data_IF_321145993288
#
_entry.id   IF_321145993288
#
_cell.length_a   1.000
_cell.length_b   1.000
_cell.length_c   1.000
_cell.angle_alpha   90.00
_cell.angle_beta   90.00
_cell.angle_gamma   90.00
#
_symmetry.space_group_name_H-M   'P 1'
#
loop_
_entity.id
_entity.type
_entity.pdbx_description
1 polymer ?
#
# COMPACT_ATOMS: atom_id res chain seq x y z
N UNK A 1 49.65 8.47 21.15
CA UNK A 1 48.81 9.74 20.32
C UNK A 1 47.60 8.95 20.20
N UNK A 2 46.73 10.08 21.09
CA UNK A 2 45.40 10.19 21.34
C UNK A 2 44.18 9.02 21.06
N UNK A 3 43.76 8.29 22.08
CA UNK A 3 42.50 7.77 22.47
C UNK A 3 41.59 8.62 22.62
N UNK A 4 40.65 8.59 21.64
CA UNK A 4 39.29 9.29 21.58
C UNK A 4 38.54 8.98 22.90
N UNK A 5 38.58 9.40 24.07
CA UNK A 5 37.61 9.42 24.86
C UNK A 5 36.32 9.44 24.89
N UNK A 6 35.29 8.98 24.56
CA UNK A 6 34.12 8.49 24.16
C UNK A 6 33.63 9.48 26.01
N UNK A 7 33.41 10.41 26.20
CA UNK A 7 32.70 10.79 27.11
C UNK A 7 31.10 10.82 27.51
N UNK A 8 30.73 9.57 28.06
CA UNK A 8 29.25 9.10 28.81
C UNK A 8 29.12 10.15 29.57
N UNK A 9 28.74 11.73 29.33
CA UNK A 9 27.67 12.35 30.01
C UNK A 9 26.35 13.15 30.05
N UNK A 10 25.50 11.71 29.90
CA UNK A 10 24.27 11.88 29.91
C UNK A 10 23.70 12.19 30.89
N UNK A 11 23.28 13.10 31.70
CA UNK A 11 22.58 13.58 32.92
C UNK A 11 22.56 14.33 33.39
N UNK A 12 23.59 15.93 33.40
CA UNK A 12 24.07 16.88 34.64
C UNK A 12 23.83 18.10 33.96
N UNK A 13 23.83 17.87 32.38
CA UNK A 13 23.67 19.21 32.15
C UNK A 13 22.73 20.45 31.78
N UNK A 14 21.11 19.62 31.71
CA UNK A 14 20.17 20.74 32.11
C UNK A 14 19.63 20.61 33.05
N UNK A 15 20.04 20.52 34.13
CA UNK A 15 19.33 20.33 35.84
C UNK A 15 19.46 22.05 36.24
N UNK A 16 20.48 22.64 35.40
CA UNK A 16 20.33 23.64 36.01
C UNK A 16 19.59 25.17 34.49
N UNK A 17 19.27 26.11 35.25
CA UNK A 17 18.02 27.08 34.90
C UNK A 17 19.18 27.82 33.42
N UNK A 18 20.72 27.56 33.24
CA UNK A 18 21.66 28.43 32.92
C UNK A 18 22.13 27.40 31.66
N UNK A 19 21.95 26.04 31.97
CA UNK A 19 22.27 24.96 31.23
C UNK A 19 20.81 24.83 30.16
N UNK A 20 19.75 24.70 30.53
CA UNK A 20 18.28 24.83 30.01
C UNK A 20 18.48 25.94 28.71
N UNK A 21 18.81 27.01 29.24
CA UNK A 21 19.02 28.38 28.43
C UNK A 21 20.28 28.28 27.52
N UNK A 22 21.47 27.65 27.73
CA UNK A 22 22.35 27.30 26.45
C UNK A 22 21.65 26.56 25.54
N UNK A 23 20.59 25.32 26.26
CA UNK A 23 20.62 24.81 25.12
C UNK A 23 19.44 25.05 24.37
N UNK A 24 18.29 26.01 24.78
CA UNK A 24 17.31 26.62 23.80
C UNK A 24 17.97 27.74 22.95
N UNK A 25 19.15 28.20 23.30
CA UNK A 25 19.86 29.15 22.38
C UNK A 25 20.57 28.32 21.47
N UNK A 26 21.24 27.23 21.70
CA UNK A 26 21.69 26.52 20.75
C UNK A 26 20.91 25.42 19.68
N UNK A 27 20.25 25.03 20.32
CA UNK A 27 18.94 24.18 20.06
C UNK A 27 19.24 23.25 20.12
N UNK A 28 20.37 22.49 21.07
CA UNK A 28 20.55 21.40 21.09
C UNK A 28 20.01 20.60 21.59
N UNK A 29 19.75 19.17 20.81
CA UNK A 29 18.85 18.04 20.19
C UNK A 29 18.95 17.06 21.50
N UNK A 30 20.11 16.90 22.26
CA UNK A 30 20.55 16.57 23.42
C UNK A 30 19.53 16.54 24.79
N UNK A 31 18.67 17.91 24.82
CA UNK A 31 18.16 18.85 25.94
C UNK A 31 16.76 18.04 25.37
N UNK A 32 16.11 17.72 24.25
CA UNK A 32 14.80 17.51 23.63
C UNK A 32 14.31 15.93 24.58
N UNK A 33 13.40 16.55 25.28
CA UNK A 33 13.08 15.06 26.69
C UNK A 33 13.26 15.30 28.10
N UNK A 34 14.56 15.93 28.27
CA UNK A 34 14.95 16.18 29.60
C UNK A 34 14.39 17.93 29.73
N UNK A 35 14.04 18.94 28.99
CA UNK A 35 13.53 19.87 29.46
C UNK A 35 12.40 20.53 28.43
N UNK A 36 11.84 21.43 28.38
CA UNK A 36 10.81 22.08 27.97
C UNK A 36 10.89 23.73 28.21
N UNK A 37 10.42 24.67 27.07
CA UNK A 37 10.38 26.04 27.65
C UNK A 37 8.95 26.85 26.76
N UNK A 38 8.32 27.10 28.30
CA UNK A 38 7.23 27.87 28.07
C UNK A 38 7.60 29.63 27.86
N UNK A 39 6.75 30.11 27.31
CA UNK A 39 6.41 31.24 26.40
C UNK A 39 4.98 32.03 27.13
N UNK A 40 4.73 32.78 28.53
CA UNK A 40 4.19 33.70 28.77
C UNK A 40 3.13 34.59 27.89
N UNK A 41 3.97 35.20 26.45
CA UNK A 41 3.32 35.85 26.13
C UNK A 41 1.96 35.41 25.13
N UNK A 42 2.35 34.00 25.14
CA UNK A 42 1.62 32.31 24.15
C UNK A 42 0.83 32.03 24.71
N UNK A 43 0.83 31.64 25.98
CA UNK A 43 0.65 30.42 26.29
C UNK A 43 1.39 28.81 26.15
N UNK A 44 2.41 28.48 25.32
CA UNK A 44 2.51 27.40 24.54
C UNK A 44 3.87 27.48 25.56
N UNK A 45 4.25 26.03 25.38
CA UNK A 45 5.59 25.39 25.58
C UNK A 45 5.87 24.71 24.62
N UNK A 46 7.33 25.17 24.14
CA UNK A 46 8.35 23.85 23.29
C UNK A 46 9.57 23.30 23.64
N UNK A 47 9.78 22.58 23.07
CA UNK A 47 11.08 21.81 23.06
C UNK A 47 11.69 22.89 22.37
N UNK A 48 13.46 22.65 23.11
CA UNK A 48 14.82 23.51 23.03
C UNK A 48 14.77 23.48 21.28
N UNK A 49 14.71 22.60 21.12
CA UNK A 49 15.63 22.38 19.39
C UNK A 49 13.85 22.95 18.05
N UNK A 50 12.90 23.46 19.01
CA UNK A 50 11.70 23.83 18.26
C UNK A 50 12.12 24.97 16.96
N UNK A 51 11.22 24.63 15.68
CA UNK A 51 11.91 25.38 14.44
C UNK A 51 11.07 27.34 14.73
N UNK A 52 10.68 27.33 15.55
CA UNK A 52 9.86 28.55 15.84
C UNK A 52 10.42 29.55 16.30
N UNK A 53 10.28 30.84 16.15
CA UNK A 53 11.09 32.11 16.48
C UNK A 53 11.51 32.05 17.89
N UNK A 54 12.90 32.08 18.46
CA UNK A 54 12.98 32.38 19.99
C UNK A 54 11.93 32.96 20.27
N UNK A 55 11.54 32.52 21.61
CA UNK A 55 10.98 34.25 22.40
C UNK A 55 12.06 35.09 23.18
N UNK A 56 12.00 36.32 23.12
CA UNK A 56 12.54 36.93 23.77
C UNK A 56 13.16 36.81 25.07
N UNK A 57 14.32 37.27 25.53
CA UNK A 57 14.97 36.27 26.59
C UNK A 57 14.45 36.36 28.11
N UNK A 58 13.09 37.36 28.26
CA UNK A 58 12.61 37.91 29.45
C UNK A 58 11.04 37.08 29.62
N UNK A 59 10.75 36.33 28.73
CA UNK A 59 9.50 35.77 28.80
C UNK A 59 9.30 34.18 28.87
N UNK A 60 10.65 33.49 29.22
CA UNK A 60 10.79 32.39 28.80
C UNK A 60 10.90 31.50 30.54
N UNK A 61 10.27 30.42 30.71
CA UNK A 61 10.34 29.81 31.89
C UNK A 61 10.57 28.39 31.42
N UNK A 62 11.59 27.58 32.37
CA UNK A 62 11.81 26.04 31.86
C UNK A 62 11.18 25.14 32.99
N UNK A 63 10.71 24.26 32.61
CA UNK A 63 10.48 22.60 33.25
C UNK A 63 11.11 21.52 33.08
N UNK A 64 10.28 20.39 33.63
CA UNK A 64 11.46 19.50 33.41
C UNK A 64 10.60 18.51 32.09
N UNK A 65 9.78 17.91 32.20
CA UNK A 65 8.78 17.21 30.76
C UNK A 65 8.03 17.82 30.14
N UNK A 66 6.75 18.35 31.33
CA UNK A 66 6.33 19.36 29.93
C UNK A 66 5.46 20.78 31.14
N UNK A 67 4.87 21.39 30.60
CA UNK A 67 4.34 22.82 31.12
C UNK A 67 2.78 22.81 31.14
N UNK A 68 2.06 21.76 30.98
CA UNK A 68 0.02 21.60 30.75
C UNK A 68 -0.55 22.21 32.52
N UNK A 69 0.29 21.38 33.24
CA UNK A 69 -0.14 21.59 35.07
C UNK A 69 -0.13 22.96 35.06
N UNK A 70 0.54 24.02 34.69
CA UNK A 70 1.48 25.41 34.78
C UNK A 70 0.55 26.38 33.72
N UNK A 71 -0.23 25.94 32.85
CA UNK A 71 -2.12 26.49 32.07
C UNK A 71 -1.10 26.43 30.89
N UNK A 72 -0.08 26.15 30.24
CA UNK A 72 0.66 26.28 28.81
C UNK A 72 0.27 25.03 27.74
N UNK A 73 -0.05 25.53 26.83
CA UNK A 73 -0.56 24.64 25.82
C UNK A 73 0.55 23.67 24.65
N UNK A 74 0.61 22.74 24.50
CA UNK A 74 1.86 21.95 23.45
C UNK A 74 2.07 23.27 22.27
N UNK A 75 3.29 22.88 21.72
CA UNK A 75 3.24 23.96 20.50
C UNK A 75 3.19 22.50 19.43
N UNK A 76 2.01 23.24 18.59
CA UNK A 76 1.75 22.40 17.37
C UNK A 76 3.12 22.05 16.51
N UNK A 77 4.14 22.84 16.53
CA UNK A 77 4.77 22.52 15.03
C UNK A 77 6.41 21.73 16.19
N UNK A 78 6.52 21.35 17.15
CA UNK A 78 7.74 20.70 17.70
C UNK A 78 6.80 19.51 18.41
N UNK A 79 5.85 19.74 18.77
CA UNK A 79 4.74 19.03 19.55
C UNK A 79 5.30 17.97 20.65
N UNK A 80 5.44 18.93 21.44
CA UNK A 80 6.29 18.33 22.62
C UNK A 80 6.24 17.64 23.53
N UNK A 81 4.78 17.05 23.55
CA UNK A 81 4.09 15.89 24.16
C UNK A 81 4.12 14.41 22.99
N UNK A 82 4.20 14.91 22.02
CA UNK A 82 4.39 13.47 21.38
C UNK A 82 6.00 13.01 21.30
N UNK A 83 6.10 11.17 20.59
CA UNK A 83 8.06 11.40 20.65
C UNK A 83 8.38 12.41 20.10
N UNK A 84 10.16 12.23 20.59
CA UNK A 84 10.72 13.02 19.28
C UNK A 84 10.98 13.12 17.84
N UNK A 85 10.99 13.91 17.47
CA UNK A 85 11.26 13.71 15.19
C UNK A 85 11.88 12.45 15.17
N UNK A 86 12.92 12.60 15.70
CA UNK A 86 13.86 11.13 15.24
C UNK A 86 13.25 9.85 15.22
N UNK A 87 12.74 9.37 16.07
CA UNK A 87 12.00 8.46 16.78
C UNK A 87 10.64 8.39 15.72
N UNK A 88 9.74 9.26 15.33
CA UNK A 88 9.04 9.35 14.33
C UNK A 88 9.41 8.85 13.13
N UNK A 89 10.51 9.23 12.40
CA UNK A 89 10.92 9.33 11.24
C UNK A 89 11.39 7.39 11.30
N UNK A 90 12.13 7.54 12.77
CA UNK A 90 12.77 5.74 12.30
C UNK A 90 11.29 4.77 12.30
N UNK A 91 10.50 5.22 13.19
CA UNK A 91 9.10 4.55 12.86
C UNK A 91 8.27 4.14 11.77
N UNK A 92 8.32 5.32 10.80
CA UNK A 92 7.92 5.67 9.96
C UNK A 92 8.75 4.77 8.72
N UNK A 93 9.70 4.62 8.41
CA UNK A 93 10.79 4.54 7.48
C UNK A 93 10.62 3.14 7.95
N UNK A 94 11.10 2.23 9.30
CA UNK A 94 10.78 0.77 9.38
C UNK A 94 9.34 0.43 8.99
N UNK A 95 8.32 1.26 9.49
CA UNK A 95 6.82 0.68 9.03
C UNK A 95 6.74 0.69 7.27
N UNK A 96 7.75 1.86 6.78
CA UNK A 96 7.79 2.03 5.25
C UNK A 96 8.24 0.58 4.59
N UNK A 97 9.67 0.31 5.33
CA UNK A 97 10.74 -0.86 4.94
C UNK A 97 9.48 -2.32 5.06
N UNK A 98 9.21 -2.43 6.04
CA UNK A 98 7.81 -3.82 6.58
C UNK A 98 6.89 -3.30 5.04
N UNK A 99 6.46 -2.50 4.76
CA UNK A 99 5.47 -2.48 3.64
C UNK A 99 5.76 -2.66 2.11
N UNK A 100 6.98 -2.35 2.07
CA UNK A 100 7.92 -2.72 1.04
C UNK A 100 8.09 -3.74 0.51
N UNK A 101 8.82 -4.41 1.94
CA UNK A 101 9.22 -6.14 1.84
C UNK A 101 7.36 -6.78 2.03
N UNK A 102 6.51 -6.40 2.39
CA UNK A 102 5.35 -7.31 2.25
C UNK A 102 4.45 -7.13 0.57
N UNK A 103 5.49 -5.82 0.22
CA UNK A 103 4.73 -5.34 -1.13
C UNK A 103 5.60 -6.47 -2.31
N UNK A 104 7.27 -7.31 -1.72
CA UNK A 104 7.98 -8.03 -2.63
C UNK A 104 7.32 -9.01 -2.69
N UNK A 105 6.32 -9.36 -1.62
CA UNK A 105 5.92 -10.88 -1.52
C UNK A 105 4.93 -11.49 -2.65
N UNK A 106 4.84 -10.24 -3.40
CA UNK A 106 3.58 -10.46 -4.66
C UNK A 106 4.52 -10.09 -5.96
N UNK A 107 5.32 -10.69 -6.76
CA UNK A 107 5.46 -10.69 -8.24
C UNK A 107 6.47 -9.62 -8.24
N UNK A 108 6.49 -9.25 -9.98
CA UNK A 108 8.03 -8.43 -9.85
C UNK A 108 8.33 -7.15 -9.56
N UNK A 109 9.35 -7.00 -9.11
CA UNK A 109 9.87 -5.48 -8.88
C UNK A 109 9.08 -4.31 -9.55
N UNK A 110 8.74 -3.59 -8.71
CA UNK A 110 7.81 -2.19 -9.14
C UNK A 110 8.45 -1.44 -10.07
N UNK A 111 9.88 -1.47 -10.31
CA UNK A 111 10.78 -1.08 -11.03
C UNK A 111 10.66 -1.76 -12.53
N UNK A 112 10.82 -2.68 -12.97
CA UNK A 112 10.50 -3.35 -13.88
C UNK A 112 8.89 -3.16 -14.90
N UNK A 113 7.90 -3.30 -14.33
CA UNK A 113 6.69 -3.17 -14.76
C UNK A 113 6.52 -1.29 -15.27
N UNK A 114 7.09 -0.65 -14.12
CA UNK A 114 7.24 0.84 -14.16
C UNK A 114 8.11 1.07 -15.78
N UNK A 115 8.87 0.70 -16.32
CA UNK A 115 9.91 0.34 -17.29
C UNK A 115 9.38 -0.24 -18.58
N UNK A 116 7.97 -0.48 -18.72
CA UNK A 116 7.17 -1.13 -19.88
C UNK A 116 7.37 -2.39 -20.02
N UNK A 117 8.32 -3.64 -19.05
CA UNK A 117 8.40 -4.93 -18.90
C UNK A 117 9.73 -4.77 -20.09
N UNK A 118 10.67 -3.85 -19.79
CA UNK A 118 12.11 -4.04 -20.28
C UNK A 118 12.96 -5.04 -19.86
N UNK A 119 12.96 -6.31 -21.11
CA UNK A 119 13.88 -7.19 -20.28
C UNK A 119 13.37 -8.53 -19.82
N UNK A 120 12.18 -8.12 -19.97
CA UNK A 120 10.87 -9.36 -19.63
C UNK A 120 10.09 -10.14 -21.13
N UNK A 121 10.13 -11.61 -20.96
CA UNK A 121 9.67 -11.72 -21.69
C UNK A 121 8.13 -12.20 -21.31
N UNK A 122 7.12 -11.79 -22.00
CA UNK A 122 5.44 -12.14 -21.80
C UNK A 122 5.45 -13.16 -22.88
N UNK A 123 4.96 -15.10 -22.16
CA UNK A 123 4.23 -15.76 -23.13
C UNK A 123 2.97 -15.31 -23.02
N UNK A 124 1.92 -15.70 -24.09
CA UNK A 124 0.65 -15.54 -24.07
C UNK A 124 -0.11 -16.75 -25.22
N UNK A 125 -1.06 -16.67 -24.84
CA UNK A 125 -2.29 -17.19 -25.61
C UNK A 125 -3.44 -16.70 -25.80
N UNK A 126 -4.27 -16.69 -27.06
CA UNK A 126 -5.66 -16.23 -26.74
C UNK A 126 -6.11 -17.80 -27.18
N UNK A 127 -7.46 -17.86 -26.95
CA UNK A 127 -8.32 -18.94 -26.64
C UNK A 127 -9.75 -18.84 -26.36
N UNK A 128 -10.50 -20.04 -26.39
CA UNK A 128 -11.89 -19.28 -25.99
C UNK A 128 -12.76 -20.17 -24.84
N UNK A 129 -13.41 -19.66 -24.33
CA UNK A 129 -14.48 -20.09 -23.28
C UNK A 129 -15.87 -19.28 -23.46
N UNK A 130 -16.32 -20.20 -22.55
CA UNK A 130 -18.25 -19.78 -22.43
C UNK A 130 -18.65 -18.50 -22.18
N UNK A 131 -17.30 -17.93 -21.96
CA UNK A 131 -17.36 -15.82 -21.81
C UNK A 131 -16.96 -15.11 -23.02
N UNK A 132 -16.65 -15.84 -23.91
CA UNK A 132 -16.00 -15.58 -25.39
C UNK A 132 -14.56 -15.50 -25.38
N UNK A 133 -13.83 -14.55 -25.97
CA UNK A 133 -12.03 -14.70 -26.04
C UNK A 133 -11.41 -14.49 -24.83
N UNK A 134 -10.85 -15.35 -24.32
CA UNK A 134 -9.93 -15.16 -23.10
C UNK A 134 -8.23 -15.30 -23.74
N UNK A 135 -7.47 -14.37 -23.57
CA UNK A 135 -6.16 -13.97 -23.34
C UNK A 135 -5.63 -14.27 -21.83
N UNK A 136 -4.29 -15.15 -22.33
CA UNK A 136 -3.99 -15.83 -21.29
C UNK A 136 -2.44 -15.34 -21.31
N UNK A 137 -1.55 -14.48 -20.45
CA UNK A 137 -0.26 -14.43 -20.20
C UNK A 137 0.36 -14.07 -19.09
N UNK A 138 1.76 -14.32 -18.73
CA UNK A 138 2.88 -14.81 -17.87
C UNK A 138 4.10 -14.74 -18.13
N UNK A 139 4.75 -14.65 -16.82
CA UNK A 139 6.50 -14.18 -16.93
C UNK A 139 7.07 -16.04 -17.02
N UNK A 140 8.06 -15.99 -16.98
CA UNK A 140 8.73 -16.57 -15.58
C UNK A 140 8.43 -17.30 -14.00
N UNK A 141 7.94 -16.04 -14.01
CA UNK A 141 7.36 -15.90 -12.54
C UNK A 141 5.74 -16.28 -11.88
N UNK A 142 5.14 -16.08 -13.30
CA UNK A 142 3.87 -16.61 -13.04
C UNK A 142 2.54 -15.75 -13.56
N UNK A 143 1.54 -15.90 -14.14
CA UNK A 143 0.26 -15.54 -14.54
C UNK A 143 0.22 -13.94 -14.53
N UNK A 144 0.50 -12.95 -14.94
CA UNK A 144 0.39 -11.86 -14.99
C UNK A 144 -0.92 -11.01 -15.62
N UNK A 145 -1.46 -11.68 -16.66
CA UNK A 145 -2.68 -11.52 -16.92
C UNK A 145 -4.04 -12.48 -17.83
N UNK A 146 -5.14 -12.12 -17.10
CA UNK A 146 -6.05 -13.29 -18.11
C UNK A 146 -7.18 -11.65 -18.23
N UNK A 147 -7.53 -12.01 -19.21
CA UNK A 147 -8.83 -10.97 -19.92
C UNK A 147 -9.42 -11.72 -20.70
N UNK A 148 -10.89 -10.90 -20.50
CA UNK A 148 -11.85 -11.59 -21.59
C UNK A 148 -11.90 -10.34 -22.83
N UNK A 149 -12.20 -10.75 -23.82
CA UNK A 149 -12.68 -9.82 -25.32
C UNK A 149 -13.49 -10.81 -25.92
N UNK A 150 -14.25 -9.80 -27.12
CA UNK A 150 -14.61 -10.28 -28.37
C UNK A 150 -13.62 -10.59 -29.46
N UNK A 151 -12.70 -9.45 -29.33
CA UNK A 151 -11.56 -9.67 -30.39
C UNK A 151 -10.73 -9.64 -29.99
N UNK A 152 -9.64 -10.65 -30.65
CA UNK A 152 -8.56 -11.39 -30.12
C UNK A 152 -7.35 -10.04 -30.59
N UNK A 153 -7.74 -9.35 -31.59
CA UNK A 153 -6.80 -8.39 -31.91
C UNK A 153 -6.52 -7.48 -30.98
N UNK A 154 -7.18 -6.41 -30.91
CA UNK A 154 -7.89 -5.88 -29.63
C UNK A 154 -7.17 -6.30 -27.93
N UNK A 155 -7.54 -7.82 -27.42
CA UNK A 155 -6.47 -7.87 -26.29
C UNK A 155 -5.04 -7.57 -26.89
N UNK A 156 -4.78 -8.30 -28.06
CA UNK A 156 -3.16 -8.06 -28.19
C UNK A 156 -2.46 -7.34 -28.28
N UNK A 157 -3.38 -6.40 -28.45
CA UNK A 157 -3.02 -4.72 -28.84
C UNK A 157 -2.99 -4.13 -27.07
N UNK A 158 -4.19 -4.85 -26.28
CA UNK A 158 -4.09 -3.72 -24.94
C UNK A 158 -2.68 -4.97 -24.41
N UNK A 159 -2.38 -6.19 -24.48
CA UNK A 159 -1.27 -6.44 -23.97
C UNK A 159 -0.08 -6.16 -24.17
N UNK A 160 -0.06 -5.57 -25.44
CA UNK A 160 1.66 -5.08 -26.02
C UNK A 160 1.47 -3.53 -25.25
N UNK A 161 0.43 -2.55 -25.65
CA UNK A 161 0.07 -1.23 -24.74
C UNK A 161 0.54 -1.27 -23.13
N UNK A 162 -0.36 -2.12 -22.39
CA UNK A 162 0.40 -2.45 -20.77
C UNK A 162 2.25 -3.14 -20.86
N UNK A 163 2.81 -3.15 -21.60
CA UNK A 163 4.12 -3.83 -21.77
C UNK A 163 4.54 -3.74 -22.74
N UNK A 164 4.75 -2.42 -23.27
CA UNK A 164 5.64 -1.58 -24.32
C UNK A 164 7.00 -2.23 -24.41
N UNK A 165 7.50 -2.59 -23.81
CA UNK A 165 9.28 -3.06 -23.85
C UNK A 165 9.76 -4.33 -23.32
N UNK A 166 8.71 -4.81 -23.13
CA UNK A 166 8.55 -6.72 -22.95
C UNK A 166 8.80 -6.69 -24.35
N UNK A 167 9.53 -8.30 -23.93
CA UNK A 167 9.58 -9.30 -25.27
C UNK A 167 7.97 -10.31 -25.54
N UNK A 168 7.09 -10.19 -25.78
CA UNK A 168 5.82 -10.64 -26.76
C UNK A 168 6.34 -11.85 -27.31
N UNK A 169 6.14 -13.23 -26.76
CA UNK A 169 6.17 -14.33 -27.19
C UNK A 169 5.41 -15.64 -27.10
N UNK A 170 4.88 -16.25 -27.79
CA UNK A 170 4.27 -17.33 -28.18
C UNK A 170 3.72 -18.07 -27.04
N UNK A 171 2.88 -19.02 -26.06
CA UNK A 171 3.14 -20.04 -25.90
C UNK A 171 3.80 -20.86 -25.92
N UNK A 172 4.47 -21.64 -25.09
CA UNK A 172 5.09 -23.05 -24.86
C UNK A 172 4.55 -23.66 -23.97
N UNK A 173 5.16 -25.27 -24.52
CA UNK A 173 4.41 -26.55 -23.39
C UNK A 173 4.48 -26.07 -21.95
N UNK A 174 5.04 -25.64 -20.96
CA UNK A 174 5.03 -25.17 -19.59
C UNK A 174 4.46 -24.38 -19.58
N UNK A 175 4.10 -23.43 -20.07
CA UNK A 175 2.81 -22.17 -20.76
C UNK A 175 1.79 -22.59 -20.18
N UNK A 176 1.92 -23.85 -21.21
CA UNK A 176 0.48 -24.34 -21.27
C UNK A 176 -0.12 -25.16 -20.33
N UNK A 177 0.45 -25.69 -19.43
CA UNK A 177 -0.09 -26.11 -18.29
C UNK A 177 -0.63 -25.38 -17.29
N UNK A 178 -0.41 -23.83 -17.74
CA UNK A 178 -1.08 -22.71 -16.19
C UNK A 178 -2.23 -22.15 -17.42
N UNK A 179 -2.06 -22.08 -18.55
CA UNK A 179 -3.16 -21.96 -19.24
C UNK A 179 -4.36 -22.96 -18.90
N UNK A 180 -4.24 -24.05 -19.26
CA UNK A 180 -5.07 -24.91 -18.65
C UNK A 180 -5.61 -24.95 -17.66
N UNK A 181 -5.14 -24.71 -16.48
CA UNK A 181 -5.28 -24.68 -14.89
C UNK A 181 -6.48 -23.27 -14.85
N UNK A 182 -6.08 -22.37 -16.00
CA UNK A 182 -7.05 -20.80 -15.86
C UNK A 182 -7.67 -21.16 -16.45
N UNK A 183 -8.35 -21.88 -17.60
CA UNK A 183 -9.51 -22.23 -18.47
C UNK A 183 -10.07 -23.21 -17.83
N UNK A 184 -9.25 -24.30 -16.74
CA UNK A 184 -10.43 -24.77 -16.05
C UNK A 184 -11.18 -24.29 -14.75
N UNK A 185 -10.54 -23.64 -14.35
CA UNK A 185 -11.12 -22.40 -12.89
C UNK A 185 -12.19 -21.47 -14.31
N UNK A 186 -12.11 -20.99 -14.80
CA UNK A 186 -13.07 -20.51 -15.50
C UNK A 186 -14.66 -21.22 -15.51
N UNK A 187 -14.20 -22.79 -16.43
CA UNK A 187 -15.11 -23.76 -16.73
C UNK A 187 -15.83 -24.04 -15.48
N UNK A 188 -14.87 -24.82 -14.69
CA UNK A 188 -15.34 -25.23 -13.20
C UNK A 188 -15.30 -24.48 -11.75
N UNK A 189 -15.68 -23.25 -11.76
CA UNK A 189 -15.11 -22.31 -10.57
C UNK A 189 -15.25 -23.22 -9.16
N UNK A 190 -14.36 -22.75 -8.06
CA UNK A 190 -14.43 -23.40 -7.42
C UNK A 190 -12.99 -24.55 -6.60
N UNK A 191 -12.39 -24.68 -7.75
CA UNK A 191 -11.82 -25.86 -8.03
C UNK A 191 -10.27 -24.60 -7.64
N UNK A 192 -9.66 -25.26 -6.25
CA UNK A 192 -8.64 -24.18 -5.62
C UNK A 192 -7.11 -25.15 -6.45
N UNK A 193 -6.68 -24.10 -7.33
CA UNK A 193 -5.56 -24.46 -7.65
C UNK A 193 -4.84 -23.30 -7.72
N UNK A 194 -3.37 -23.83 -6.95
CA UNK A 194 -2.46 -23.06 -6.91
C UNK A 194 -1.39 -22.05 -8.36
N UNK A 195 -1.53 -21.27 -8.69
CA UNK A 195 -1.16 -20.88 -10.06
C UNK A 195 -0.61 -19.70 -9.33
N UNK A 196 0.83 -19.88 -9.44
CA UNK A 196 1.73 -18.52 -9.62
C UNK A 196 1.15 -17.25 -10.52
N UNK A 197 1.28 -15.88 -9.17
CA UNK A 197 0.55 -14.83 -9.72
C UNK A 197 1.85 -13.96 -9.82
N UNK A 198 1.99 -13.31 -10.50
CA UNK A 198 2.71 -12.50 -10.81
C UNK A 198 2.33 -10.68 -11.27
N UNK A 199 1.19 -9.99 -10.08
CA UNK A 199 0.37 -9.13 -10.79
C UNK A 199 1.01 -8.14 -9.78
N UNK A 200 0.98 -6.80 -10.21
CA UNK A 200 1.52 -5.69 -9.78
C UNK A 200 0.41 -4.97 -9.56
N UNK A 201 0.60 -4.16 -8.36
CA UNK A 201 -0.50 -3.27 -7.63
C UNK A 201 -0.02 -2.42 -6.53
N UNK A 202 -0.50 -1.62 -6.26
CA UNK A 202 -0.16 -0.61 -4.75
C UNK A 202 -0.44 -1.44 -3.63
N UNK A 203 -0.13 -1.34 -2.72
CA UNK A 203 -0.34 -2.35 -1.54
C UNK A 203 -1.54 -1.96 -0.71
N UNK A 204 -2.49 -0.91 -1.25
CA UNK A 204 -4.09 -1.18 -1.18
C UNK A 204 -4.84 -2.09 -2.43
N UNK A 205 -4.03 -2.25 -3.62
CA UNK A 205 -4.93 -2.82 -4.76
C UNK A 205 -4.56 -4.42 -4.04
N UNK A 206 -3.13 -4.79 -3.59
CA UNK A 206 -3.35 -6.15 -3.47
C UNK A 206 -3.70 -6.62 -2.08
N UNK A 207 -3.62 -5.50 -1.33
CA UNK A 207 -4.89 -6.16 -0.27
C UNK A 207 -6.71 -5.90 -0.72
N UNK A 208 -6.92 -5.53 -1.13
CA UNK A 208 -8.43 -5.58 -1.81
C UNK A 208 -8.23 -7.22 -2.72
N UNK A 209 -7.03 -7.10 -3.95
CA UNK A 209 -7.24 -8.63 -4.19
C UNK A 209 -7.06 -9.67 -3.50
N UNK A 210 -5.94 -9.54 -2.37
CA UNK A 210 -6.47 -11.07 -1.24
C UNK A 210 -7.72 -10.95 -1.17
N UNK A 211 -8.33 -10.26 -0.66
CA UNK A 211 -9.80 -10.01 0.08
C UNK A 211 -10.72 -10.48 -1.18
N UNK A 212 -10.45 -10.26 -2.46
CA UNK A 212 -11.22 -11.15 -3.21
C UNK A 212 -11.39 -12.45 -3.47
N UNK A 213 -9.96 -13.09 -3.41
CA UNK A 213 -9.72 -14.28 -3.63
C UNK A 213 -10.28 -15.55 -2.55
N UNK A 214 -10.40 -14.47 -0.86
CA UNK A 214 -10.85 -14.79 -0.02
C UNK A 214 -12.76 -15.02 0.46
N UNK A 215 -13.20 -14.12 -0.96
CA UNK A 215 -14.69 -14.53 -1.27
C UNK A 215 -14.80 -15.69 -1.56
N UNK A 216 -15.73 -16.63 -0.86
CA UNK A 216 -16.04 -18.17 -1.47
C UNK A 216 -16.80 -17.89 -2.86
N UNK A 217 -16.83 -19.51 -3.05
CA UNK A 217 -17.78 -19.75 -4.48
C UNK A 217 -19.04 -19.57 -3.75
N UNK A 218 -20.14 -18.71 -4.50
CA UNK A 218 -21.39 -18.77 -4.30
C UNK A 218 -21.77 -17.37 -3.39
N UNK A 219 -20.65 -16.75 -2.97
CA UNK A 219 -21.10 -15.45 -2.59
C UNK A 219 -20.10 -13.95 -2.90
N UNK A 220 -21.16 -13.25 -2.90
CA UNK A 220 -20.53 -11.93 -3.30
C UNK A 220 -20.37 -10.90 -1.80
N UNK A 221 -19.90 -10.14 -1.79
CA UNK A 221 -19.13 -8.76 -0.64
C UNK A 221 -19.30 -7.39 -1.80
N UNK A 222 -19.71 -7.00 -0.99
CA UNK A 222 -20.33 -5.23 -1.37
C UNK A 222 -18.83 -4.51 -1.24
N UNK A 223 -18.47 -3.11 -1.94
CA UNK A 223 -17.48 -2.73 -1.92
C UNK A 223 -17.20 -2.14 -0.48
N UNK A 224 -18.25 -1.60 0.16
CA UNK A 224 -18.52 -1.58 1.61
C UNK A 224 -17.40 -2.35 2.61
N UNK A 225 -18.41 -3.45 1.89
CA UNK A 225 -17.88 -4.53 2.73
C UNK A 225 -16.33 -4.96 2.89
N UNK A 226 -15.98 -5.59 1.84
CA UNK A 226 -14.61 -5.32 1.54
C UNK A 226 -13.36 -3.83 1.57
N UNK A 227 -13.71 -3.06 1.52
CA UNK A 227 -13.86 -1.97 2.50
C UNK A 227 -13.15 -1.51 4.24
N UNK A 228 -14.23 -2.35 4.59
CA UNK A 228 -14.14 -2.78 5.96
C UNK A 228 -13.37 -3.70 6.20
N UNK A 229 -13.35 -4.92 5.81
CA UNK A 229 -12.72 -6.23 5.78
C UNK A 229 -11.09 -5.47 5.75
N UNK A 230 -10.20 -4.65 5.06
CA UNK A 230 -9.28 -3.99 4.55
C UNK A 230 -8.87 -2.93 5.74
N UNK A 231 -9.73 -2.55 6.80
CA UNK A 231 -9.26 -1.94 7.83
C UNK A 231 -10.02 -0.39 7.04
N UNK A 232 -9.94 -0.20 6.48
CA UNK A 232 -10.63 1.83 5.59
C UNK A 232 -11.75 1.50 5.42
N UNK A 233 -13.02 1.53 6.00
CA UNK A 233 -14.49 1.77 6.22
C UNK A 233 -15.04 2.72 5.09
N UNK A 234 -14.04 3.53 4.75
CA UNK A 234 -14.82 4.66 3.72
C UNK A 234 -14.01 4.71 2.40
N UNK A 235 -13.20 3.38 2.06
CA UNK A 235 -12.39 3.49 1.10
C UNK A 235 -13.45 2.81 -0.21
N UNK A 236 -15.07 2.78 0.19
CA UNK A 236 -15.65 2.17 -0.97
C UNK A 236 -14.90 2.45 -2.58
N UNK A 237 -15.21 3.79 -2.97
CA UNK A 237 -14.95 3.78 -4.14
C UNK A 237 -13.41 3.68 -4.26
N UNK A 238 -12.27 3.59 -3.77
CA UNK A 238 -11.08 2.95 -3.64
C UNK A 238 -10.87 1.42 -4.17
N UNK A 239 -12.22 1.00 -3.60
CA UNK A 239 -12.25 -0.68 -4.00
C UNK A 239 -12.71 -1.10 -4.91
N UNK A 240 -13.74 -0.39 -5.57
CA UNK A 240 -14.15 -0.44 -6.49
C UNK A 240 -13.09 0.05 -7.84
N UNK A 241 -12.51 0.75 -7.61
CA UNK A 241 -11.59 1.05 -8.63
C UNK A 241 -9.99 0.00 -8.56
N UNK A 242 -9.92 -0.55 -7.38
CA UNK A 242 -8.95 -1.77 -7.39
C UNK A 242 -9.46 -3.02 -8.33
N UNK A 243 -10.69 -3.06 -7.87
CA UNK A 243 -11.76 -3.86 -8.86
C UNK A 243 -11.74 -4.26 -10.05
N UNK A 244 -12.06 -3.04 -10.63
CA UNK A 244 -11.52 -1.97 -11.79
C UNK A 244 -10.29 -2.49 -12.86
N UNK A 245 -8.83 -2.36 -11.68
CA UNK A 245 -7.69 -2.47 -12.39
C UNK A 245 -7.27 -3.85 -11.95
N UNK A 246 -7.97 -5.02 -11.58
CA UNK A 246 -7.56 -6.45 -11.68
C UNK A 246 -6.81 -6.61 -12.92
N UNK A 247 -5.93 -7.39 -12.91
CA UNK A 247 -5.35 -7.95 -14.58
C UNK A 247 -5.60 -9.44 -14.85
N UNK A 248 -5.75 -10.16 -13.66
CA UNK A 248 -6.27 -11.40 -13.83
C UNK A 248 -7.73 -11.98 -13.14
N UNK A 249 -8.74 -11.93 -14.49
CA UNK A 249 -10.21 -12.31 -14.07
C UNK A 249 -10.22 -13.53 -13.49
N UNK A 250 -11.48 -13.78 -12.70
CA UNK A 250 -11.41 -15.04 -12.59
C UNK A 250 -10.41 -15.60 -10.99
N UNK A 251 -9.23 -15.42 -11.95
CA UNK A 251 -8.15 -15.68 -10.75
C UNK A 251 -8.04 -14.88 -8.93
N UNK A 252 -8.33 -13.29 -9.63
CA UNK A 252 -9.12 -13.08 -8.56
C UNK A 252 -10.19 -12.46 -8.98
N UNK A 253 -11.36 -12.55 -8.48
CA UNK A 253 -12.84 -12.95 -8.79
C UNK A 253 -13.31 -11.98 -7.94
N UNK A 254 -13.20 -10.36 -9.12
CA UNK A 254 -13.42 -9.25 -8.62
C UNK A 254 -15.08 -9.18 -9.63
N UNK A 255 -15.47 -10.12 -9.90
CA UNK A 255 -17.09 -10.62 -10.34
C UNK A 255 -18.14 -10.65 -9.05
N UNK A 256 -17.43 -11.22 -8.14
CA UNK A 256 -18.07 -11.04 -7.00
C UNK A 256 -18.26 -10.07 -6.21
N UNK A 257 -17.48 -8.50 -6.15
CA UNK A 257 -17.32 -7.50 -5.38
C UNK A 257 -18.61 -7.12 -6.55
N UNK A 258 -19.62 -6.24 -5.79
CA UNK A 258 -20.97 -6.15 -6.16
C UNK A 258 -21.23 -4.57 -5.33
N UNK A 259 -22.04 -3.72 -5.77
CA UNK A 259 -22.78 -2.46 -4.93
C UNK A 259 -23.24 -3.00 -4.06
N UNK A 260 -23.43 -1.99 -2.83
CA UNK A 260 -24.37 -1.94 -1.60
C UNK A 260 -25.70 -2.52 -1.59
N UNK A 261 -26.41 -2.13 -2.87
CA UNK A 261 -27.80 -2.54 -3.15
C UNK A 261 -27.62 -3.86 -3.70
N UNK A 262 -26.76 -4.39 -4.08
CA UNK A 262 -26.44 -6.09 -4.21
C UNK A 262 -26.79 -5.65 -5.88
N UNK A 263 -27.02 -4.31 -6.72
CA UNK A 263 -26.90 -4.11 -7.58
C UNK A 263 -25.42 -4.33 -8.79
N UNK A 264 -25.46 -5.05 -10.17
CA UNK A 264 -24.00 -5.41 -10.95
C UNK A 264 -24.21 -3.76 -11.55
N UNK A 265 -22.94 -3.44 -11.58
CA UNK A 265 -22.03 -2.13 -11.71
C UNK A 265 -20.49 -2.85 -12.09
N UNK A 266 -19.99 -2.20 -12.79
CA UNK A 266 -18.80 -1.81 -13.31
C UNK A 266 -17.63 -3.25 -13.40
N UNK A 267 -18.06 -3.52 -14.66
CA UNK A 267 -16.66 -4.64 -14.65
C UNK A 267 -15.74 -4.44 -15.87
N UNK A 268 -14.87 -4.47 -15.79
CA UNK A 268 -13.59 -4.30 -17.02
C UNK A 268 -13.93 -4.83 -18.22
N UNK A 269 -14.27 -5.96 -18.42
CA UNK A 269 -14.73 -6.95 -19.55
C UNK A 269 -16.59 -6.98 -19.55
N UNK A 270 -17.25 -5.78 -19.15
CA UNK A 270 -18.68 -6.28 -19.38
C UNK A 270 -19.63 -6.52 -18.19
N UNK A 271 -20.72 -5.21 -18.19
CA UNK A 271 -21.66 -6.33 -16.70
C UNK A 271 -22.05 -7.78 -16.99
N UNK A 272 -22.38 -7.90 -18.86
CA UNK A 272 -22.32 -9.73 -19.46
C UNK A 272 -22.12 -10.30 -18.55
N UNK A 273 -20.61 -10.09 -18.65
CA UNK A 273 -20.14 -11.55 -18.10
C UNK A 273 -19.78 -11.73 -16.74
N UNK A 274 -20.05 -10.20 -16.08
CA UNK A 274 -20.37 -10.43 -14.93
C UNK A 274 -21.12 -11.03 -14.38
N UNK A 275 -22.04 -10.72 -14.99
CA UNK A 275 -23.72 -11.64 -14.55
C UNK A 275 -23.66 -13.13 -14.72
N UNK A 276 -22.92 -13.39 -16.46
CA UNK A 276 -22.98 -14.54 -16.58
C UNK A 276 -21.81 -15.80 -15.43
N UNK A 277 -21.15 -15.09 -15.31
CA UNK A 277 -19.71 -15.52 -13.84
C UNK A 277 -20.63 -15.97 -12.79
N UNK A 278 -21.54 -14.88 -12.42
CA UNK A 278 -21.94 -15.01 -11.25
C UNK A 278 -23.13 -16.15 -10.87
N UNK A 279 -23.88 -16.23 -11.87
CA UNK A 279 -24.84 -16.98 -11.87
C UNK A 279 -24.25 -18.46 -12.65
N UNK A 280 -23.47 -18.87 -13.17
CA UNK A 280 -22.15 -19.90 -13.09
C UNK A 280 -21.73 -20.48 -11.81
N UNK A 281 -21.37 -19.68 -10.83
CA UNK A 281 -21.17 -19.67 -9.46
C UNK A 281 -22.52 -19.81 -8.53
N UNK A 282 -23.72 -19.91 -9.04
CA UNK A 282 -24.81 -19.97 -8.15
C UNK A 282 -25.23 -18.74 -7.54
N UNK A 283 -24.16 -17.67 -7.19
CA UNK A 283 -24.75 -16.96 -6.76
C UNK A 283 -25.47 -15.38 -7.24
N UNK A 284 -26.40 -15.75 -7.97
CA UNK A 284 -27.00 -14.61 -8.69
C UNK A 284 -28.51 -15.23 -9.86
#
# INVERSE_FOLDING_TARGET
MSTRQTNDIAGSDYVTADGRRLALQQRAPSADGQCVCSVAATDVFCRPTCPSRPALRKTVAFHDTDAVLAGFRPCKRCRPDEALPQSRHAEAVTQACRLIEAADALGMKPGDYQRGGLGVDIRFTITTSLHGSVLVAGTDRGICSVRFGDDPAALTEELQANFLLATIVPADRAFGDWVDTVLTQIAHPGQTVDLPLDIQGTAFRQRVWQILRDIPLGQTASDTGIAQRIGQPTAARAVAGACASNPVAVIVPCHRAVRTDGGLSGYRWGIDRKRALLEQEGAF
#
